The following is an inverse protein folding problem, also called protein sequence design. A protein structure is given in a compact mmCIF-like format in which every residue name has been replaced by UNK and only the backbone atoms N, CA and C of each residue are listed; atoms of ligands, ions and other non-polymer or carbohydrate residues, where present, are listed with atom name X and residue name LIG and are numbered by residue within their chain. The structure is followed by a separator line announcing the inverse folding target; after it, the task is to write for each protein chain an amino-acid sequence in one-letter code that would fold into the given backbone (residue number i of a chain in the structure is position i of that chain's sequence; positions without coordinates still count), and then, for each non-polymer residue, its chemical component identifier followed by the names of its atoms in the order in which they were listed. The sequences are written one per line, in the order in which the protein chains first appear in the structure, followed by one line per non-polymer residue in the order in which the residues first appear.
data_IF_958062122050
#
_entry.id   IF_958062122050
#
_cell.length_a   1.000
_cell.length_b   1.000
_cell.length_c   1.000
_cell.angle_alpha   90.00
_cell.angle_beta   90.00
_cell.angle_gamma   90.00
#
_symmetry.space_group_name_H-M   'P 1'
#
loop_
_entity.id
_entity.type
_entity.pdbx_description
1 polymer ?
#
# COMPACT_ATOMS: atom_id res chain seq x y z
N UNK A 1 -5.83 -16.19 26.63
CA UNK A 1 -6.01 -15.70 25.19
C UNK A 1 -4.76 -15.70 24.19
N UNK A 2 -4.12 -16.54 24.13
CA UNK A 2 -2.93 -16.88 23.15
C UNK A 2 -3.01 -15.57 22.35
N UNK A 3 -2.42 -14.51 21.95
CA UNK A 3 -1.70 -13.89 20.48
C UNK A 3 -1.00 -14.60 20.06
N UNK A 4 -1.74 -15.17 18.94
CA UNK A 4 -0.84 -16.14 18.10
C UNK A 4 0.07 -14.78 17.57
N UNK A 5 1.02 -14.59 18.34
CA UNK A 5 2.46 -13.36 17.57
C UNK A 5 3.17 -14.94 16.06
N UNK A 6 2.10 -14.21 15.03
CA UNK A 6 2.63 -14.70 13.45
C UNK A 6 4.19 -13.37 13.26
N UNK A 7 5.18 -14.21 13.38
CA UNK A 7 6.32 -13.92 13.15
C UNK A 7 6.07 -14.09 11.86
N UNK A 8 5.71 -13.33 11.02
CA UNK A 8 6.10 -13.44 9.41
C UNK A 8 7.60 -13.08 9.30
N UNK A 9 8.08 -13.86 8.44
CA UNK A 9 9.50 -13.88 8.24
C UNK A 9 9.50 -12.52 7.62
N UNK A 10 10.90 -12.17 7.85
CA UNK A 10 11.39 -11.27 7.39
C UNK A 10 10.91 -10.99 5.39
N UNK A 11 11.37 -11.88 5.00
CA UNK A 11 11.51 -12.39 3.49
C UNK A 11 10.14 -12.37 2.74
N UNK A 12 8.90 -12.55 3.72
CA UNK A 12 7.51 -12.79 3.65
C UNK A 12 7.10 -11.10 3.31
N UNK A 13 7.63 -10.49 4.35
CA UNK A 13 6.93 -8.72 4.52
C UNK A 13 7.28 -8.27 3.22
N UNK A 14 8.54 -8.47 2.47
CA UNK A 14 9.10 -7.78 1.49
C UNK A 14 8.05 -7.96 0.62
N UNK A 15 7.34 -9.44 0.31
CA UNK A 15 6.78 -9.96 -1.03
C UNK A 15 5.50 -9.43 -0.53
N UNK A 16 5.11 -9.25 0.14
CA UNK A 16 3.65 -8.61 0.80
C UNK A 16 3.37 -6.89 0.29
N UNK A 17 4.83 -6.69 0.66
CA UNK A 17 4.62 -4.73 0.28
C UNK A 17 4.80 -5.10 -1.11
N UNK A 18 5.70 -5.61 -1.99
CA UNK A 18 5.30 -5.32 -3.40
C UNK A 18 4.00 -5.79 -4.16
N UNK A 19 3.38 -7.01 -3.57
CA UNK A 19 1.59 -7.23 -3.60
C UNK A 19 0.86 -5.81 -3.69
N UNK A 20 1.24 -5.20 -2.30
CA UNK A 20 0.40 -4.14 -2.03
C UNK A 20 0.96 -3.08 -3.02
N UNK A 21 2.43 -2.68 -3.23
CA UNK A 21 2.63 -1.92 -4.40
C UNK A 21 1.89 -2.05 -5.69
N UNK A 22 1.86 -3.40 -6.27
CA UNK A 22 1.79 -3.63 -7.27
C UNK A 22 -0.36 -3.37 -7.43
N UNK A 23 -0.74 -3.89 -6.04
CA UNK A 23 -2.29 -3.68 -6.04
C UNK A 23 -2.46 -1.85 -6.63
N UNK A 24 -1.65 -1.44 -5.54
CA UNK A 24 -1.85 0.21 -5.62
C UNK A 24 -1.42 0.86 -7.05
N UNK A 25 -0.70 0.39 -8.18
CA UNK A 25 -0.53 0.46 -9.09
C UNK A 25 -1.76 0.84 -10.32
N UNK A 26 -2.32 -0.57 -9.98
CA UNK A 26 -3.71 -0.95 -10.20
C UNK A 26 -4.54 -0.14 -9.91
N UNK A 27 -4.73 0.30 -8.87
CA UNK A 27 -5.54 1.57 -8.37
C UNK A 27 -4.93 2.87 -9.39
N UNK A 28 -4.00 2.78 -9.12
CA UNK A 28 -3.76 4.42 -10.25
C UNK A 28 -3.80 4.29 -11.29
N UNK A 29 -3.89 3.36 -12.09
CA UNK A 29 -4.17 2.74 -13.59
C UNK A 29 -5.82 3.35 -13.77
N UNK A 30 -6.78 2.30 -13.07
CA UNK A 30 -7.86 2.67 -12.67
C UNK A 30 -8.99 4.02 -13.07
N UNK A 31 -8.10 4.68 -11.71
CA UNK A 31 -8.17 6.09 -11.28
C UNK A 31 -8.06 7.05 -12.58
N UNK A 32 -6.87 6.75 -13.39
CA UNK A 32 -7.19 7.74 -14.24
C UNK A 32 -8.02 7.15 -15.62
N UNK A 33 -7.97 6.20 -15.47
CA UNK A 33 -9.24 5.42 -16.54
C UNK A 33 -10.13 5.88 -17.03
N UNK A 34 -11.11 5.58 -15.30
CA UNK A 34 -12.45 5.15 -14.91
C UNK A 34 -12.90 7.02 -14.23
N UNK A 35 -11.82 7.73 -13.46
CA UNK A 35 -12.01 8.61 -12.77
C UNK A 35 -11.82 8.17 -10.92
N UNK A 36 -12.19 9.31 -10.42
CA UNK A 36 -11.70 9.11 -8.88
C UNK A 36 -12.88 8.10 -8.05
N UNK A 37 -13.11 6.87 -7.73
CA UNK A 37 -13.69 6.24 -7.60
C UNK A 37 -13.79 5.77 -5.66
N UNK A 38 -14.81 6.27 -4.99
CA UNK A 38 -14.33 5.52 -3.93
C UNK A 38 -14.41 4.11 -2.80
N UNK A 39 -14.58 3.57 -3.88
CA UNK A 39 -14.08 1.93 -3.63
C UNK A 39 -12.81 1.53 -3.36
N UNK A 40 -11.99 2.54 -4.70
CA UNK A 40 -10.49 2.62 -4.49
C UNK A 40 -9.85 3.24 -3.52
N UNK A 41 -10.24 4.63 -3.15
CA UNK A 41 -10.19 5.42 -1.84
C UNK A 41 -10.02 4.61 -0.50
N UNK A 42 -10.68 3.67 -0.93
CA UNK A 42 -11.12 2.69 0.53
C UNK A 42 -9.87 1.82 0.19
N UNK A 43 -9.65 1.21 -0.86
CA UNK A 43 -8.20 0.08 -0.89
C UNK A 43 -7.42 0.96 -0.66
N UNK A 44 -7.36 1.94 -0.95
CA UNK A 44 -5.94 2.61 -0.97
C UNK A 44 -5.79 2.34 0.76
N UNK A 45 -6.45 2.89 1.43
CA UNK A 45 -6.64 3.39 3.16
C UNK A 45 -6.25 2.05 3.60
N UNK A 46 -6.87 0.88 3.36
CA UNK A 46 -6.80 -0.41 3.50
C UNK A 46 -5.15 -1.00 3.62
N UNK A 47 -4.85 -0.74 1.92
CA UNK A 47 -3.62 -1.47 2.13
C UNK A 47 -2.45 -0.54 2.35
N UNK A 48 -2.49 1.25 2.80
CA UNK A 48 -1.43 1.73 4.02
C UNK A 48 -1.80 1.54 5.31
N UNK A 49 -2.67 0.85 5.66
CA UNK A 49 -3.16 0.10 7.00
C UNK A 49 -2.20 -1.04 7.21
N UNK A 50 -2.13 -1.94 5.83
CA UNK A 50 -1.70 -3.15 6.68
C UNK A 50 0.02 -2.99 6.42
N UNK A 51 0.46 -2.36 5.12
CA UNK A 51 1.95 -1.57 5.18
C UNK A 51 2.74 -1.26 6.56
N UNK A 52 1.51 -0.27 6.88
CA UNK A 52 2.00 0.23 8.25
C UNK A 52 2.50 -0.94 9.45
N UNK A 53 1.17 -1.39 9.36
CA UNK A 53 1.12 -2.54 10.21
C UNK A 53 2.66 -3.92 9.90
N UNK A 54 2.86 -3.42 8.22
CA UNK A 54 4.22 -4.21 8.73
C UNK A 54 5.89 -3.64 8.43
N UNK A 55 5.18 -1.84 9.23
CA UNK A 55 6.65 -1.22 9.58
C UNK A 55 6.51 -0.18 8.09
N UNK A 56 6.12 -0.49 7.18
CA UNK A 56 6.19 0.75 6.03
C UNK A 56 5.05 1.49 5.85
N UNK A 57 5.22 2.55 5.84
CA UNK A 57 4.25 3.42 5.10
C UNK A 57 4.58 3.91 3.29
N UNK A 58 3.43 3.91 2.73
CA UNK A 58 3.27 4.35 1.23
C UNK A 58 3.32 5.28 0.66
N UNK A 59 3.75 6.34 0.57
CA UNK A 59 3.83 7.74 -0.05
C UNK A 59 2.90 7.43 -1.85
N UNK A 60 1.62 7.84 -1.60
CA UNK A 60 1.24 7.97 -2.88
C UNK A 60 1.28 8.86 -3.90
N UNK A 61 1.60 9.64 -4.63
CA UNK A 61 1.65 10.90 -5.31
C UNK A 61 0.74 9.95 -6.86
N UNK A 62 -0.44 11.20 -7.40
CA UNK A 62 -0.78 10.81 -8.71
C UNK A 62 -0.01 11.41 -9.53
N UNK A 63 0.31 11.15 -10.51
CA UNK A 63 1.08 11.75 -11.40
C UNK A 63 -0.35 10.92 -12.74
N UNK A 64 0.69 11.45 -14.08
CA UNK A 64 -0.56 11.61 -15.25
C UNK A 64 1.22 10.48 -16.02
N UNK A 65 1.62 10.09 -15.56
CA UNK A 65 2.49 8.57 -16.00
C UNK A 65 1.34 7.46 -16.35
N UNK A 66 2.01 6.50 -17.36
CA UNK A 66 0.88 5.72 -17.79
C UNK A 66 1.37 4.23 -16.37
N UNK A 67 1.85 4.68 -15.63
CA UNK A 67 1.46 3.83 -14.35
C UNK A 67 0.47 4.38 -13.20
N UNK A 68 -0.06 5.49 -13.80
CA UNK A 68 -1.35 6.16 -12.39
C UNK A 68 -0.61 6.34 -11.17
N UNK A 69 -0.32 6.17 -10.54
CA UNK A 69 0.33 6.64 -9.37
C UNK A 69 1.86 6.25 -9.19
N UNK A 70 2.67 7.37 -8.96
CA UNK A 70 3.94 7.51 -8.05
C UNK A 70 3.88 7.05 -6.95
N UNK A 71 4.57 5.61 -6.36
CA UNK A 71 4.48 5.32 -5.15
C UNK A 71 6.03 5.38 -4.45
N UNK A 72 6.61 5.32 -3.34
CA UNK A 72 7.36 5.46 -2.60
C UNK A 72 6.89 4.79 -1.38
N UNK A 73 7.57 3.60 -1.23
CA UNK A 73 8.20 3.43 0.52
C UNK A 73 8.77 3.63 1.01
N UNK A 74 8.01 4.35 2.61
CA UNK A 74 8.91 4.66 3.68
C UNK A 74 8.77 4.04 4.42
N UNK A 75 9.88 3.85 5.83
CA UNK A 75 9.82 3.49 7.08
C UNK A 75 8.34 4.48 7.79
N UNK A 76 7.65 2.95 8.42
CA UNK A 76 6.58 3.64 9.46
C UNK A 76 7.21 3.98 10.21
N UNK A 77 7.57 5.40 10.39
CA UNK A 77 7.56 6.26 11.54
C UNK A 77 6.34 6.06 12.41
N UNK A 78 5.48 5.49 13.30
CA UNK A 78 4.69 6.39 14.21
C UNK A 78 4.86 6.96 14.90
N UNK A 79 4.33 8.61 14.18
CA UNK A 79 4.56 9.54 15.66
C UNK A 79 4.56 9.25 16.81
N UNK A 80 5.72 9.07 17.81
CA UNK A 80 5.56 9.09 19.25
C UNK A 80 4.48 10.31 19.70
#
# INVERSE_FOLDING_TARGET
MTHKQVTVPAEDIDTLLDAIEDKLHKIGKTYRANGKSWHDDLAITSLRKVAAQLGTDFEILSSDEPDGFIITRVPHTAAE
#
